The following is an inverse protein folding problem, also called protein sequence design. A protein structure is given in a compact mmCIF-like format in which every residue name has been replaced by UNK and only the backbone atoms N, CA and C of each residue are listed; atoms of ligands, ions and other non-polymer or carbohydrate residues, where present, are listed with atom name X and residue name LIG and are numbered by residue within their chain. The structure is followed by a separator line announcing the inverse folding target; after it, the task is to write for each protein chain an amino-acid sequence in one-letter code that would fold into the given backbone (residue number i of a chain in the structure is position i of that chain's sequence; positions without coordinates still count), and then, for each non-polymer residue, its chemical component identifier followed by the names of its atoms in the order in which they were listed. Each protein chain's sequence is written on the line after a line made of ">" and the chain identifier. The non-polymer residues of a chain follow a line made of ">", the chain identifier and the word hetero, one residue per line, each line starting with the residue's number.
data_IF_907963496987
#
_entry.id   IF_907963496987
#
_cell.length_a   1.000
_cell.length_b   1.000
_cell.length_c   1.000
_cell.angle_alpha   90.00
_cell.angle_beta   90.00
_cell.angle_gamma   90.00
#
_symmetry.space_group_name_H-M   'P 1'
#
loop_
_entity.id
_entity.type
_entity.pdbx_description
1 polymer ?
#
# COMPACT_ATOMS: atom_id res chain seq x y z
N UNK A 1 -24.42 -43.78 -11.03
CA UNK A 1 -22.91 -42.81 -10.66
C UNK A 1 -22.50 -41.68 -10.69
N UNK A 2 -23.80 -40.49 -10.71
CA UNK A 2 -23.84 -39.60 -10.62
C UNK A 2 -23.95 -38.55 -9.19
N UNK A 3 -24.56 -39.33 -8.15
CA UNK A 3 -24.62 -39.21 -6.32
C UNK A 3 -23.55 -39.40 -5.63
N UNK A 4 -22.72 -40.34 -6.09
CA UNK A 4 -21.91 -40.55 -5.57
C UNK A 4 -20.46 -39.08 -6.24
N UNK A 5 -20.35 -39.09 -7.11
CA UNK A 5 -19.42 -38.11 -7.67
C UNK A 5 -19.83 -36.98 -6.88
N UNK A 6 -20.93 -36.81 -6.67
CA UNK A 6 -21.30 -34.65 -5.98
C UNK A 6 -20.91 -35.01 -4.59
N UNK A 7 -21.03 -36.28 -4.24
CA UNK A 7 -20.78 -36.43 -2.51
C UNK A 7 -19.27 -36.23 -2.15
N UNK A 8 -18.60 -37.23 -3.32
CA UNK A 8 -17.29 -36.62 -3.11
C UNK A 8 -16.61 -35.17 -3.23
N UNK A 9 -17.51 -34.77 -4.74
CA UNK A 9 -17.03 -33.35 -4.60
C UNK A 9 -17.64 -32.46 -3.41
N UNK A 10 -18.84 -32.41 -2.48
CA UNK A 10 -19.10 -32.09 -1.34
C UNK A 10 -18.14 -31.98 -0.14
N UNK A 11 -17.79 -33.26 -0.12
CA UNK A 11 -16.91 -34.01 0.66
C UNK A 11 -15.21 -33.14 1.05
N UNK A 12 -15.08 -33.22 -0.42
CA UNK A 12 -13.96 -32.53 -1.05
C UNK A 12 -13.50 -31.03 -0.63
N UNK A 13 -14.60 -30.31 -1.02
CA UNK A 13 -14.45 -28.84 -1.01
C UNK A 13 -14.88 -28.63 0.98
N UNK A 14 -15.69 -29.80 1.60
CA UNK A 14 -15.51 -29.15 2.73
C UNK A 14 -14.42 -29.22 3.86
N UNK A 15 -13.53 -30.43 3.21
CA UNK A 15 -11.56 -30.75 3.51
C UNK A 15 -11.13 -29.68 2.99
N UNK A 16 -11.30 -28.90 2.01
CA UNK A 16 -10.75 -27.86 1.38
C UNK A 16 -11.17 -26.75 2.68
N UNK A 17 -12.09 -26.36 2.56
CA UNK A 17 -12.90 -25.22 3.82
C UNK A 17 -12.10 -25.50 5.25
N UNK A 18 -12.12 -26.81 5.45
CA UNK A 18 -11.69 -26.79 7.13
C UNK A 18 -9.84 -26.81 7.16
N UNK A 19 -9.35 -26.79 5.73
CA UNK A 19 -7.68 -26.96 6.45
C UNK A 19 -7.85 -24.89 5.32
N UNK A 20 -8.49 -24.82 4.80
CA UNK A 20 -8.06 -22.89 4.89
C UNK A 20 -8.50 -22.06 6.37
N UNK A 21 -9.44 -23.02 6.91
CA UNK A 21 -10.30 -22.31 8.99
C UNK A 21 -8.57 -22.76 9.14
N UNK A 22 -8.18 -23.93 9.66
CA UNK A 22 -6.88 -24.22 10.05
C UNK A 22 -5.73 -23.00 9.56
N UNK A 23 -5.67 -23.23 8.60
CA UNK A 23 -4.94 -21.90 8.14
C UNK A 23 -4.83 -20.83 8.91
N UNK A 24 -5.74 -20.29 8.81
CA UNK A 24 -6.37 -18.94 9.14
C UNK A 24 -6.12 -18.69 10.86
N UNK A 25 -6.68 -19.89 11.67
CA UNK A 25 -6.25 -20.11 12.62
C UNK A 25 -4.82 -20.19 13.03
N UNK A 26 -4.31 -20.79 12.76
CA UNK A 26 -2.38 -21.36 12.46
C UNK A 26 -2.31 -19.52 12.37
N UNK A 27 -2.18 -19.00 11.15
CA UNK A 27 -1.99 -17.91 11.06
C UNK A 27 -2.36 -16.67 12.34
N UNK A 28 -3.45 -16.54 12.82
CA UNK A 28 -3.83 -15.77 13.96
C UNK A 28 -3.10 -16.02 15.07
N UNK A 29 -3.06 -17.56 15.52
CA UNK A 29 -2.04 -18.20 16.49
C UNK A 29 -0.49 -17.53 16.33
N UNK A 30 0.16 -17.36 15.38
CA UNK A 30 1.64 -17.11 14.95
C UNK A 30 1.51 -15.26 15.43
N UNK A 31 0.52 -14.71 14.59
CA UNK A 31 0.08 -12.85 15.06
C UNK A 31 0.52 -12.98 16.42
N UNK A 32 -0.60 -13.60 17.30
CA UNK A 32 -0.98 -13.11 18.74
C UNK A 32 0.55 -13.94 19.33
N UNK A 33 0.96 -14.81 19.13
CA UNK A 33 2.37 -15.34 19.98
C UNK A 33 3.86 -14.22 19.67
N UNK A 34 3.37 -13.35 18.00
CA UNK A 34 4.26 -12.23 18.27
C UNK A 34 4.36 -11.32 19.38
N UNK A 35 3.11 -10.87 19.52
CA UNK A 35 3.19 -9.67 20.23
C UNK A 35 2.24 -10.29 22.14
N UNK A 36 2.72 -11.57 22.55
CA UNK A 36 2.56 -12.04 23.73
C UNK A 36 3.46 -11.82 24.31
N UNK A 37 3.18 -10.84 25.71
CA UNK A 37 4.39 -10.46 26.38
C UNK A 37 5.18 -9.39 26.03
N UNK A 38 4.95 -9.04 24.92
CA UNK A 38 5.79 -7.57 24.25
C UNK A 38 5.29 -6.86 24.35
N UNK A 39 6.08 -5.25 24.67
CA UNK A 39 5.64 -3.88 24.77
C UNK A 39 5.38 -3.78 23.72
N UNK A 40 4.12 -2.84 23.09
CA UNK A 40 4.29 -1.59 21.91
C UNK A 40 5.22 -0.95 21.68
N UNK A 41 5.53 -0.87 20.61
CA UNK A 41 7.03 0.21 20.09
C UNK A 41 6.21 1.25 19.73
N UNK A 42 6.76 2.54 20.15
CA UNK A 42 6.32 3.77 19.60
C UNK A 42 7.48 4.64 19.24
N UNK A 43 6.90 5.31 18.18
CA UNK A 43 7.88 5.79 17.52
C UNK A 43 7.17 7.24 17.37
N UNK A 44 8.35 8.56 16.94
CA UNK A 44 8.01 10.17 17.15
C UNK A 44 6.65 10.16 16.29
N UNK A 45 6.27 9.67 15.29
CA UNK A 45 4.75 9.96 14.54
C UNK A 45 3.33 8.75 15.64
N UNK A 46 3.82 8.04 16.47
CA UNK A 46 2.62 7.38 17.26
C UNK A 46 1.79 8.76 18.20
N UNK A 47 2.67 9.11 18.46
CA UNK A 47 1.73 10.18 19.37
C UNK A 47 0.31 11.10 18.44
N UNK A 48 1.06 11.26 17.17
CA UNK A 48 -0.31 11.90 16.17
C UNK A 48 -1.39 10.42 15.83
N UNK A 49 -1.13 9.42 16.10
CA UNK A 49 -1.85 8.25 16.19
C UNK A 49 -3.14 8.52 16.92
N UNK A 50 -2.68 9.07 18.50
CA UNK A 50 -3.21 8.97 19.60
C UNK A 50 -4.63 9.56 19.86
N UNK A 51 -4.50 10.49 19.53
CA UNK A 51 -5.67 11.20 19.35
C UNK A 51 -6.55 11.54 17.65
N UNK A 52 -8.03 11.59 17.78
CA UNK A 52 -8.61 11.55 16.54
C UNK A 52 -8.57 13.21 16.23
N UNK A 53 -8.67 13.54 15.17
CA UNK A 53 -8.82 14.53 14.45
C UNK A 53 -9.64 14.77 13.03
N UNK A 54 -10.88 15.19 13.09
CA UNK A 54 -11.26 14.61 11.63
C UNK A 54 -11.16 16.37 10.76
N UNK A 55 -10.72 17.51 11.36
CA UNK A 55 -10.26 18.82 10.64
C UNK A 55 -9.00 18.50 9.80
N UNK A 56 -8.61 17.39 9.33
CA UNK A 56 -7.34 17.29 8.53
C UNK A 56 -5.88 18.34 9.15
N UNK A 57 -6.42 19.01 10.44
CA UNK A 57 -4.94 19.74 10.72
C UNK A 57 -3.82 18.50 11.66
N UNK A 58 -4.21 17.49 11.95
CA UNK A 58 -3.54 16.58 12.26
C UNK A 58 -2.86 15.86 11.11
N UNK A 59 -1.11 15.62 11.33
CA UNK A 59 -0.90 14.69 10.35
C UNK A 59 -1.09 13.79 9.89
N UNK A 60 -2.19 12.93 10.81
CA UNK A 60 -2.51 12.20 10.62
C UNK A 60 -4.32 11.81 10.24
N UNK A 61 -4.69 11.03 9.21
CA UNK A 61 -5.68 10.40 8.77
C UNK A 61 -6.54 9.44 9.65
N UNK A 62 -7.99 9.90 10.12
CA UNK A 62 -9.13 9.56 11.13
C UNK A 62 -9.12 8.21 11.42
N UNK A 63 -9.17 6.97 10.54
CA UNK A 63 -9.15 5.85 10.55
C UNK A 63 -8.29 5.45 11.98
N UNK A 64 -6.68 5.21 11.62
CA UNK A 64 -5.79 4.66 12.90
C UNK A 64 -6.42 5.31 14.01
N UNK A 65 -6.60 6.85 13.93
CA UNK A 65 -6.57 7.66 14.87
C UNK A 65 -8.07 7.41 15.89
N UNK A 66 -9.02 6.88 15.04
CA UNK A 66 -10.29 6.69 15.43
C UNK A 66 -10.19 5.16 16.36
N UNK A 67 -9.52 3.90 15.90
CA UNK A 67 -9.38 2.94 16.53
C UNK A 67 -8.80 3.04 17.56
N UNK A 68 -7.34 3.96 17.80
CA UNK A 68 -6.66 3.90 19.11
C UNK A 68 -6.71 5.03 20.44
N UNK A 69 -8.16 5.83 19.80
CA UNK A 69 -8.28 6.21 20.54
C UNK A 69 -9.42 5.84 22.06
N UNK A 70 -10.68 4.61 20.91
CA UNK A 70 -11.65 4.09 21.10
C UNK A 70 -10.66 3.28 21.86
N UNK A 71 -9.58 2.43 21.60
CA UNK A 71 -8.70 1.67 22.49
C UNK A 71 -8.00 2.32 23.34
N UNK A 72 -8.39 1.93 24.55
CA UNK A 72 -7.45 2.96 25.56
C UNK A 72 -5.91 1.99 25.89
N UNK A 73 -5.80 0.88 25.75
CA UNK A 73 -4.62 -0.20 26.48
C UNK A 73 -3.88 -0.27 25.07
N UNK A 74 -2.19 0.26 25.20
CA UNK A 74 -1.73 -0.50 24.18
C UNK A 74 -1.24 -1.57 23.87
N UNK A 75 -1.84 -2.60 24.67
CA UNK A 75 -1.37 -3.95 24.51
C UNK A 75 -3.08 -4.46 23.76
N UNK A 76 -3.90 -3.93 24.12
CA UNK A 76 -5.44 -4.50 23.11
C UNK A 76 -5.33 -3.55 22.06
N UNK A 77 -4.45 -2.14 21.86
CA UNK A 77 -3.99 -2.06 19.97
C UNK A 77 -3.95 -2.61 19.36
N UNK A 78 -2.03 -3.48 20.41
CA UNK A 78 -1.41 -4.71 19.56
C UNK A 78 -2.73 -6.25 19.03
N UNK A 79 -3.58 -6.45 20.17
CA UNK A 79 -4.18 -6.79 19.61
C UNK A 79 -5.07 -7.21 18.36
N UNK A 80 -5.78 -5.28 18.49
CA UNK A 80 -6.72 -5.15 17.50
C UNK A 80 -6.06 -5.28 16.30
N UNK A 81 -5.15 -5.04 16.56
CA UNK A 81 -3.92 -5.25 14.86
C UNK A 81 -3.68 -6.12 14.50
N UNK A 82 -3.41 -7.17 15.28
CA UNK A 82 -3.29 -8.97 14.86
C UNK A 82 -4.19 -9.55 14.60
N UNK A 83 -5.93 -9.75 14.80
CA UNK A 83 -7.36 -9.58 15.05
C UNK A 83 -7.66 -9.00 13.58
N UNK A 84 -7.55 -7.44 13.15
CA UNK A 84 -8.11 -7.45 11.95
C UNK A 84 -6.97 -7.42 10.67
N UNK A 85 -5.69 -7.58 11.17
CA UNK A 85 -4.60 -8.33 10.04
C UNK A 85 -5.03 -10.05 9.83
N UNK A 86 -5.52 -10.71 11.06
CA UNK A 86 -6.14 -12.41 10.79
C UNK A 86 -7.46 -11.95 9.81
N UNK A 87 -8.41 -11.04 9.96
CA UNK A 87 -9.88 -11.37 9.34
C UNK A 87 -8.94 -10.80 7.79
N UNK A 88 -8.06 -9.62 7.36
CA UNK A 88 -7.95 -8.98 5.94
C UNK A 88 -7.01 -10.17 5.38
N UNK A 89 -6.40 -10.63 6.16
CA UNK A 89 -5.51 -11.59 5.37
C UNK A 89 -6.11 -12.90 5.18
N UNK A 90 -7.10 -13.21 5.86
CA UNK A 90 -7.85 -15.31 6.08
C UNK A 90 -9.26 -14.51 5.08
N UNK A 91 -9.98 -13.34 5.04
CA UNK A 91 -11.08 -12.89 3.68
C UNK A 91 -10.21 -13.11 2.15
N UNK A 92 -9.19 -12.12 2.25
CA UNK A 92 -8.32 -12.81 0.87
C UNK A 92 -8.27 -13.66 0.45
N UNK A 93 -7.47 -14.69 1.61
CA UNK A 93 -7.02 -15.79 1.56
C UNK A 93 -8.04 -17.07 0.60
N UNK A 94 -9.50 -16.68 1.60
CA UNK A 94 -10.53 -17.37 0.99
C UNK A 94 -10.73 -16.70 -0.36
N UNK A 95 -10.98 -15.53 -0.79
CA UNK A 95 -11.41 -14.90 -1.71
C UNK A 95 -10.57 -15.55 -3.27
N UNK A 96 -9.18 -15.57 -3.04
CA UNK A 96 -7.90 -16.39 -3.95
C UNK A 96 -8.07 -17.67 -3.83
N UNK A 97 -8.50 -18.37 -2.94
CA UNK A 97 -8.81 -19.78 -3.02
C UNK A 97 -10.07 -19.98 -3.47
N UNK A 98 -11.10 -20.21 -3.33
CA UNK A 98 -12.51 -19.70 -4.37
C UNK A 98 -12.53 -19.22 -5.51
N UNK A 99 -11.75 -18.76 -6.03
CA UNK A 99 -11.26 -18.31 -7.47
C UNK A 99 -10.19 -19.75 -8.39
N UNK A 100 -9.49 -19.72 -7.48
CA UNK A 100 -8.43 -21.09 -7.83
C UNK A 100 -8.83 -22.41 -7.75
N UNK A 101 -9.66 -22.75 -8.61
CA UNK A 101 -10.51 -24.10 -8.01
C UNK A 101 -9.65 -25.67 -7.83
N UNK A 102 -8.46 -25.65 -8.66
CA UNK A 102 -7.59 -26.60 -8.65
C UNK A 102 -6.51 -26.05 -7.75
N UNK A 103 -6.54 -24.81 -7.13
CA UNK A 103 -4.94 -24.90 -6.26
C UNK A 103 -5.65 -24.49 -4.66
N UNK A 104 -7.01 -24.53 -4.44
CA UNK A 104 -7.60 -23.66 -3.83
C UNK A 104 -6.45 -23.84 -2.28
N UNK A 105 -6.01 -24.53 -1.57
CA UNK A 105 -5.47 -24.47 -0.52
C UNK A 105 -4.06 -24.10 -0.52
N UNK A 106 -3.56 -24.09 -1.76
CA UNK A 106 -2.05 -23.24 -1.93
C UNK A 106 -2.23 -22.07 -2.39
N UNK A 107 -3.64 -21.93 -2.59
CA UNK A 107 -3.66 -20.31 -2.34
C UNK A 107 -3.89 -19.80 -1.55
N UNK A 108 -4.98 -20.29 -0.93
CA UNK A 108 -4.61 -20.33 0.55
C UNK A 108 -3.60 -19.56 1.09
N UNK A 109 -2.58 -21.01 1.48
CA UNK A 109 -1.84 -21.12 2.02
C UNK A 109 -0.60 -20.23 1.71
N UNK A 110 -0.23 -19.77 0.66
CA UNK A 110 0.72 -18.89 -0.30
C UNK A 110 0.25 -17.45 0.23
N UNK A 111 -0.92 -17.05 0.50
CA UNK A 111 -1.53 -15.85 0.63
C UNK A 111 -1.09 -15.48 2.28
N UNK A 112 -1.57 -16.39 3.11
CA UNK A 112 -1.31 -16.43 4.35
C UNK A 112 0.17 -16.61 4.82
N UNK A 113 1.22 -17.15 4.01
CA UNK A 113 2.43 -17.19 4.13
C UNK A 113 3.47 -16.14 4.44
N UNK A 114 3.13 -15.39 2.91
CA UNK A 114 3.09 -14.05 2.70
C UNK A 114 2.77 -12.60 3.65
N UNK A 115 1.44 -13.08 4.49
CA UNK A 115 1.18 -12.09 5.43
C UNK A 115 1.90 -12.48 6.44
N UNK A 116 2.49 -13.99 6.99
CA UNK A 116 3.78 -13.94 8.26
C UNK A 116 4.71 -13.76 8.00
N UNK A 117 5.28 -13.07 7.08
CA UNK A 117 6.80 -12.70 7.01
C UNK A 117 6.64 -11.71 7.78
N UNK A 118 8.18 -11.64 8.52
CA UNK A 118 7.99 -10.51 9.27
C UNK A 118 8.43 -9.07 8.73
N UNK A 119 8.33 -8.83 7.78
CA UNK A 119 8.19 -7.87 7.31
C UNK A 119 6.62 -6.94 7.09
N UNK A 120 5.66 -7.82 7.34
CA UNK A 120 4.28 -7.54 7.62
C UNK A 120 3.91 -7.48 9.30
N UNK A 121 4.32 -8.77 9.55
CA UNK A 121 3.44 -8.99 10.90
C UNK A 121 3.81 -8.55 12.27
N UNK A 122 5.66 -8.19 12.04
CA UNK A 122 5.94 -7.40 13.02
C UNK A 122 5.56 -5.58 13.05
N UNK A 123 4.89 -5.71 12.29
CA UNK A 123 3.99 -4.03 12.52
C UNK A 123 3.08 -4.35 13.42
N UNK A 124 2.37 -5.64 14.24
CA UNK A 124 1.08 -5.79 14.96
C UNK A 124 1.35 -4.82 16.09
N UNK A 125 2.94 -4.85 16.43
CA UNK A 125 3.54 -4.46 17.77
C UNK A 125 3.90 -2.68 17.90
N UNK A 126 3.70 -2.27 16.63
CA UNK A 126 4.56 -0.79 16.28
C UNK A 126 2.69 0.30 16.50
N UNK A 127 2.43 1.24 17.12
CA UNK A 127 1.24 1.88 16.95
C UNK A 127 1.61 2.88 16.28
N UNK A 128 1.31 2.46 14.57
CA UNK A 128 1.65 3.44 13.61
C UNK A 128 0.63 2.95 12.77
N UNK A 129 0.60 3.10 11.45
CA UNK A 129 -0.73 2.75 10.58
C UNK A 129 -0.31 1.60 9.75
N UNK A 130 1.08 1.18 9.55
CA UNK A 130 1.54 0.45 9.00
C UNK A 130 0.36 -0.68 8.82
N UNK A 131 0.12 -1.62 9.83
CA UNK A 131 -0.62 -2.97 10.55
C UNK A 131 -1.91 -2.51 9.63
N UNK A 132 -2.45 -1.95 10.21
CA UNK A 132 -4.33 -1.64 9.87
C UNK A 132 -3.90 -1.12 8.32
N UNK A 133 -3.04 -0.30 8.46
CA UNK A 133 -3.09 0.04 6.54
C UNK A 133 -2.50 -0.85 5.53
N UNK A 134 -1.81 -1.82 5.50
CA UNK A 134 -1.14 -2.89 4.88
C UNK A 134 -2.28 -3.87 4.97
N UNK A 135 -3.42 -3.97 6.12
CA UNK A 135 -4.16 -5.18 6.44
C UNK A 135 -5.68 -4.66 5.73
N UNK A 136 -5.58 -3.31 5.34
CA UNK A 136 -6.88 -2.70 4.63
C UNK A 136 -6.47 -2.83 2.79
N UNK A 137 -5.40 -2.66 2.63
CA UNK A 137 -4.74 -3.41 1.54
C UNK A 137 -4.84 -4.14 0.71
N UNK A 138 -4.88 -5.31 1.91
CA UNK A 138 -4.55 -6.42 1.60
C UNK A 138 -6.22 -7.39 1.20
N UNK A 139 -7.30 -6.38 2.38
CA UNK A 139 -8.40 -6.61 2.55
C UNK A 139 -9.14 -5.72 0.95
N UNK A 140 -8.45 -4.87 0.32
CA UNK A 140 -8.59 -4.28 -0.96
C UNK A 140 -8.71 -4.72 -2.41
N UNK A 141 -7.43 -5.12 -1.70
CA UNK A 141 -6.92 -6.42 -2.85
C UNK A 141 -8.13 -7.73 -3.28
N UNK A 142 -8.14 -8.38 -2.32
CA UNK A 142 -9.27 -9.37 -2.12
C UNK A 142 -10.94 -8.69 -2.39
N UNK A 143 -11.21 -8.25 -2.20
CA UNK A 143 -12.66 -7.35 -2.61
C UNK A 143 -12.15 -6.61 -3.97
N UNK A 144 -11.30 -6.60 -4.38
CA UNK A 144 -10.94 -6.16 -6.28
C UNK A 144 -11.00 -7.42 -6.92
N UNK A 145 -10.26 -8.53 -6.00
CA UNK A 145 -10.80 -9.80 -6.99
C UNK A 145 -12.23 -10.47 -7.21
N UNK A 146 -12.38 -10.41 -5.88
CA UNK A 146 -14.26 -10.40 -5.80
C UNK A 146 -15.01 -9.84 -6.83
N UNK A 147 -14.72 -8.53 -7.19
CA UNK A 147 -15.30 -7.65 -7.84
C UNK A 147 -15.19 -8.05 -9.40
N UNK A 148 -13.97 -8.10 -9.63
CA UNK A 148 -13.49 -9.02 -11.28
C UNK A 148 -14.07 -10.47 -11.20
N UNK A 149 -13.99 -11.16 -10.51
CA UNK A 149 -14.74 -12.44 -11.13
C UNK A 149 -16.64 -12.55 -10.69
N UNK A 150 -17.23 -11.45 -9.67
CA UNK A 150 -18.44 -11.60 -9.47
C UNK A 150 -18.85 -10.18 -9.43
N UNK A 151 -19.27 -9.34 -10.12
CA UNK A 151 -19.97 -7.97 -9.88
C UNK A 151 -21.10 -8.19 -9.21
N UNK A 152 -21.26 -7.77 -8.04
CA UNK A 152 -22.70 -8.15 -7.16
C UNK A 152 -22.33 -6.53 -6.61
N UNK A 153 -23.84 -5.83 -6.81
CA UNK A 153 -23.91 -4.90 -5.54
C UNK A 153 -22.61 -5.27 -3.84
N UNK A 154 -22.93 -6.78 -3.14
CA UNK A 154 -22.50 -6.79 -2.11
C UNK A 154 -20.81 -6.26 -2.53
N UNK A 155 -20.08 -6.95 -3.83
CA UNK A 155 -18.98 -6.84 -3.80
C UNK A 155 -18.09 -5.56 -4.14
N UNK A 156 -19.04 -4.91 -4.71
CA UNK A 156 -18.88 -3.70 -5.49
C UNK A 156 -18.91 -2.79 -3.89
N UNK A 157 -19.98 -2.62 -2.91
CA UNK A 157 -20.02 -1.89 -1.62
C UNK A 157 -19.37 -2.31 -0.68
N UNK A 158 -18.66 -4.06 -0.74
CA UNK A 158 -17.19 -3.96 0.29
C UNK A 158 -16.04 -3.85 -0.58
N UNK A 159 -15.87 -3.53 -1.62
CA UNK A 159 -15.03 -2.61 -2.27
C UNK A 159 -14.72 -1.37 -2.07
N UNK A 160 -16.08 -0.84 -2.31
CA UNK A 160 -15.81 0.78 -2.13
C UNK A 160 -15.43 1.41 -0.02
N UNK A 161 -16.45 0.14 0.68
CA UNK A 161 -15.92 0.49 1.73
C UNK A 161 -14.45 0.18 2.17
N UNK A 162 -14.12 -0.71 2.16
CA UNK A 162 -12.99 -1.26 2.51
C UNK A 162 -11.45 -0.01 1.40
N UNK A 163 -12.18 0.16 0.87
CA UNK A 163 -11.35 0.82 -0.20
C UNK A 163 -11.55 2.23 0.25
N UNK A 164 -11.93 2.83 0.52
CA UNK A 164 -12.39 4.26 0.98
C UNK A 164 -11.43 3.92 2.73
N UNK A 165 -11.66 3.14 3.07
CA UNK A 165 -11.27 2.94 4.86
C UNK A 165 -9.38 3.38 4.38
N UNK A 166 -9.04 1.96 3.08
CA UNK A 166 -7.56 2.03 2.63
C UNK A 166 -7.49 3.39 2.55
N UNK A 167 -8.17 4.43 1.63
CA UNK A 167 -7.72 5.76 1.43
C UNK A 167 -7.35 6.86 2.09
N UNK A 168 -7.86 6.46 3.13
CA UNK A 168 -8.39 7.07 4.83
C UNK A 168 -7.52 6.86 5.63
N UNK A 169 -6.26 6.57 5.29
CA UNK A 169 -5.32 5.43 6.17
C UNK A 169 -4.27 6.34 6.04
N UNK A 170 -3.83 7.01 4.84
CA UNK A 170 -2.65 7.76 4.84
C UNK A 170 -3.30 8.60 3.37
N UNK A 171 -2.22 10.01 3.66
CA UNK A 171 -2.38 10.77 2.76
C UNK A 171 -2.07 10.55 1.38
N UNK A 172 -1.02 9.54 0.88
CA UNK A 172 -0.30 8.99 -0.66
C UNK A 172 -1.42 7.84 -0.87
N UNK A 173 -2.51 7.41 -0.22
CA UNK A 173 -3.92 6.54 -0.69
C UNK A 173 -4.87 7.49 -1.10
N UNK A 174 -5.56 8.68 -0.73
CA UNK A 174 -5.91 9.45 -1.31
C UNK A 174 -6.56 9.29 -3.05
N UNK A 175 -5.36 9.43 -3.57
CA UNK A 175 -6.21 9.35 -5.44
C UNK A 175 -6.71 7.96 -5.04
N UNK A 176 -6.78 6.57 -4.60
CA UNK A 176 -7.56 5.63 -5.10
C UNK A 176 -9.06 5.76 -4.65
N UNK A 177 -9.56 6.84 -3.81
CA UNK A 177 -10.92 7.72 -3.73
C UNK A 177 -11.43 7.68 -5.14
N UNK A 178 -10.76 8.34 -6.17
CA UNK A 178 -11.16 9.18 -7.35
C UNK A 178 -11.11 7.71 -7.80
N UNK A 179 -10.19 6.60 -8.17
CA UNK A 179 -9.95 5.51 -8.81
C UNK A 179 -11.51 4.70 -8.28
N UNK A 180 -11.83 4.40 -7.06
CA UNK A 180 -13.00 3.91 -6.95
C UNK A 180 -14.25 4.50 -7.48
N UNK A 181 -14.44 5.84 -7.05
CA UNK A 181 -15.47 6.48 -7.70
C UNK A 181 -15.40 6.38 -8.62
N UNK A 182 -14.26 6.73 -9.92
CA UNK A 182 -14.63 6.87 -11.60
C UNK A 182 -14.96 5.07 -12.20
N UNK A 183 -14.72 4.44 -10.80
CA UNK A 183 -14.75 3.07 -11.48
C UNK A 183 -16.36 2.48 -11.56
N UNK A 184 -16.54 2.75 -10.02
CA UNK A 184 -18.23 2.68 -9.37
C UNK A 184 -19.06 3.48 -10.68
N UNK A 185 -18.49 4.36 -11.24
CA UNK A 185 -19.62 5.22 -12.10
C UNK A 185 -19.70 4.16 -13.09
N UNK A 186 -18.78 4.28 -13.89
CA UNK A 186 -18.29 3.20 -14.89
C UNK A 186 -19.42 2.16 -14.86
N UNK A 187 -19.34 1.50 -13.44
CA UNK A 187 -19.85 -0.10 -13.71
C UNK A 187 -21.70 0.44 -13.60
N UNK A 188 -21.90 2.11 -12.88
CA UNK A 188 -22.98 2.57 -12.68
C UNK A 188 -24.08 2.56 -14.73
N UNK A 189 -23.45 3.00 -15.29
CA UNK A 189 -23.25 3.34 -16.36
C UNK A 189 -23.61 2.47 -17.34
N UNK A 190 -22.68 1.40 -17.27
CA UNK A 190 -22.08 -0.15 -17.90
C UNK A 190 -22.92 -0.94 -17.82
N UNK A 191 -23.67 -1.58 -16.48
CA UNK A 191 -24.79 -1.86 -16.22
C UNK A 191 -25.98 -1.74 -16.22
N UNK A 192 -26.31 -0.37 -16.44
CA UNK A 192 -27.30 0.90 -16.16
C UNK A 192 -28.01 0.64 -15.03
N UNK A 193 -27.29 0.19 -13.83
CA UNK A 193 -27.60 -0.34 -12.34
C UNK A 193 -27.69 1.10 -11.43
N UNK A 194 -28.90 1.47 -11.01
CA UNK A 194 -28.97 2.71 -9.89
C UNK A 194 -28.27 2.52 -9.15
N UNK A 195 -28.19 1.08 -8.09
CA UNK A 195 -27.63 0.78 -7.05
C UNK A 195 -25.96 0.80 -7.00
N UNK A 196 -25.28 1.29 -8.07
CA UNK A 196 -23.87 1.64 -8.28
C UNK A 196 -23.82 2.86 -8.63
N UNK A 197 -24.76 3.55 -8.77
CA UNK A 197 -25.09 5.05 -8.90
C UNK A 197 -25.29 5.64 -7.53
N UNK A 198 -25.80 4.84 -6.68
CA UNK A 198 -25.71 4.87 -5.20
C UNK A 198 -24.72 5.47 -4.66
N UNK A 199 -23.95 4.14 -4.59
CA UNK A 199 -22.19 3.95 -3.96
C UNK A 199 -21.55 5.13 -4.82
N UNK A 200 -21.91 5.25 -5.84
CA UNK A 200 -20.46 6.58 -6.71
C UNK A 200 -21.03 7.60 -5.65
N UNK A 201 -22.59 8.59 -5.54
CA UNK A 201 -23.39 9.36 -5.09
C UNK A 201 -22.46 8.78 -3.56
N UNK A 202 -22.68 8.01 -2.71
CA UNK A 202 -21.66 8.07 -0.95
C UNK A 202 -20.05 8.22 -1.28
N UNK A 203 -19.62 8.07 -2.58
CA UNK A 203 -17.99 7.86 -2.32
C UNK A 203 -17.68 9.49 -2.81
N UNK A 204 -18.89 10.43 -3.30
CA UNK A 204 -18.14 11.35 -3.56
C UNK A 204 -17.68 12.58 -2.26
N UNK A 205 -18.44 12.26 -1.58
CA UNK A 205 -18.67 13.34 -0.01
C UNK A 205 -17.07 12.76 0.38
N UNK A 206 -16.69 11.45 0.18
CA UNK A 206 -15.18 10.78 0.69
C UNK A 206 -14.07 11.26 0.21
N UNK A 207 -14.35 11.26 -1.61
CA UNK A 207 -13.32 12.16 -2.12
C UNK A 207 -13.55 13.32 -1.64
N UNK A 208 -14.25 14.85 -1.69
CA UNK A 208 -14.23 15.99 -1.29
C UNK A 208 -13.67 15.86 0.11
N UNK A 209 -14.23 15.09 1.07
CA UNK A 209 -13.08 15.17 2.43
C UNK A 209 -12.31 14.81 2.70
N UNK A 210 -11.62 13.92 1.67
CA UNK A 210 -10.04 13.39 1.44
C UNK A 210 -9.32 14.36 1.24
N UNK A 211 -9.83 14.75 -0.32
CA UNK A 211 -9.05 16.24 -1.00
C UNK A 211 -9.12 17.42 0.46
N UNK A 212 -9.87 17.33 1.42
CA UNK A 212 -9.68 18.67 1.64
C UNK A 212 -8.87 18.81 3.43
N UNK A 213 -8.84 17.12 3.06
CA UNK A 213 -7.94 16.88 4.85
C UNK A 213 -6.37 16.90 3.98
N UNK A 214 -5.90 16.76 3.06
CA UNK A 214 -4.72 16.63 2.25
C UNK A 214 -4.60 18.10 2.25
N UNK A 215 -5.40 19.22 1.39
CA UNK A 215 -5.42 20.48 1.46
C UNK A 215 -4.76 21.07 3.54
N UNK A 216 -5.62 20.63 3.69
CA UNK A 216 -5.32 20.87 5.38
C UNK A 216 -4.27 20.18 5.72
N UNK A 217 -3.88 19.44 5.74
CA UNK A 217 -2.34 18.63 6.39
C UNK A 217 -1.25 19.36 5.74
N UNK A 218 -0.92 20.65 5.77
CA UNK A 218 0.02 21.37 5.02
C UNK A 218 1.39 21.16 5.66
N UNK A 219 1.69 21.08 6.90
CA UNK A 219 3.07 21.16 7.85
C UNK A 219 3.77 19.52 7.81
N UNK A 220 2.92 18.38 7.01
CA UNK A 220 3.34 17.22 6.58
C UNK A 220 3.96 17.09 5.39
N UNK A 221 3.44 17.97 4.44
CA UNK A 221 3.36 17.84 3.24
C UNK A 221 4.68 18.79 2.84
N UNK A 222 5.06 19.94 3.67
CA UNK A 222 6.05 20.80 3.76
C UNK A 222 7.54 20.00 4.11
N UNK A 223 7.16 19.35 5.17
CA UNK A 223 8.44 18.28 5.65
C UNK A 223 8.99 17.26 5.10
N UNK A 224 8.11 16.78 4.12
CA UNK A 224 8.16 15.69 3.12
C UNK A 224 8.87 16.44 1.98
N UNK A 225 8.59 17.93 1.91
CA UNK A 225 9.11 18.35 0.06
C UNK A 225 10.80 18.78 0.95
N UNK A 226 10.67 19.27 2.31
CA UNK A 226 12.00 19.28 2.48
C UNK A 226 13.20 18.36 2.56
N UNK A 227 12.92 17.13 2.76
CA UNK A 227 13.62 15.95 2.86
C UNK A 227 14.19 15.67 1.72
N UNK A 228 12.78 15.93 0.56
CA UNK A 228 13.14 15.31 -1.13
C UNK A 228 13.93 16.54 -1.94
N UNK A 229 13.76 17.31 -1.52
CA UNK A 229 14.49 18.37 -1.77
C UNK A 229 16.13 17.91 -1.62
N UNK A 230 16.43 18.00 -0.23
CA UNK A 230 17.95 17.47 0.32
C UNK A 230 18.24 16.44 -0.15
N UNK A 231 17.23 15.23 0.06
CA UNK A 231 17.77 14.27 -0.43
C UNK A 231 18.35 14.00 -2.03
N UNK A 232 17.50 14.79 -3.03
CA UNK A 232 16.87 14.55 -4.91
C UNK A 232 17.55 16.06 -5.24
N UNK A 233 17.51 16.81 -4.84
CA UNK A 233 17.92 18.39 -5.69
C UNK A 233 19.30 18.97 -4.81
N UNK A 234 19.64 18.91 -4.03
CA UNK A 234 20.30 19.81 -3.57
C UNK A 234 21.62 19.69 -3.55
N UNK A 235 22.13 18.42 -3.60
CA UNK A 235 23.16 17.55 -4.03
C UNK A 235 23.34 17.08 -5.45
N UNK A 236 22.52 17.55 -6.33
CA UNK A 236 22.79 17.40 -7.53
C UNK A 236 22.82 18.90 -8.30
N UNK A 237 24.42 19.25 -8.49
CA UNK A 237 24.36 21.03 -9.08
C UNK A 237 23.78 21.37 -10.35
N UNK A 238 23.31 20.22 -11.26
CA UNK A 238 22.41 20.66 -12.40
C UNK A 238 20.95 20.45 -12.25
N UNK A 239 20.33 19.51 -11.16
CA UNK A 239 18.96 19.65 -10.51
C UNK A 239 18.62 21.12 -10.16
N UNK A 240 19.78 21.71 -8.96
CA UNK A 240 19.59 23.08 -8.05
C UNK A 240 19.80 23.58 -9.22
N UNK A 241 20.40 24.09 -9.53
CA UNK A 241 20.65 25.56 -11.08
C UNK A 241 19.19 25.42 -11.23
N UNK A 242 18.31 24.03 -11.66
CA UNK A 242 17.35 24.41 -12.49
C UNK A 242 16.39 25.51 -11.27
N UNK A 243 16.36 24.40 -10.60
CA UNK A 243 15.53 24.93 -9.45
C UNK A 243 15.79 26.26 -8.99
N UNK A 244 16.92 26.73 -9.11
CA UNK A 244 17.33 28.26 -9.09
C UNK A 244 16.50 29.00 -9.89
N UNK A 245 17.17 28.64 -11.11
CA UNK A 245 16.52 29.71 -12.20
C UNK A 245 14.61 29.63 -12.15
N UNK A 246 14.33 28.62 -11.74
CA UNK A 246 12.88 28.69 -11.49
C UNK A 246 12.21 29.13 -10.32
N UNK A 247 12.86 30.04 -9.73
CA UNK A 247 12.67 30.67 -8.71
C UNK A 247 13.00 30.17 -7.18
N UNK A 248 13.30 29.28 -6.84
CA UNK A 248 13.97 29.14 -5.37
C UNK A 248 14.71 29.21 -4.78
N UNK A 249 14.75 30.08 -4.19
CA UNK A 249 16.05 31.27 -3.20
C UNK A 249 17.24 30.16 -2.61
N UNK A 250 18.29 30.10 -3.00
CA UNK A 250 19.27 29.45 -2.35
C UNK A 250 20.55 30.54 -2.50
N UNK A 251 21.29 30.52 -1.36
CA UNK A 251 22.64 31.49 -1.30
C UNK A 251 23.28 30.05 -0.81
N UNK A 252 24.66 30.57 -0.28
CA UNK A 252 25.54 29.58 -0.04
C UNK A 252 25.77 28.65 1.42
N UNK A 253 24.92 30.03 2.44
CA UNK A 253 24.67 29.35 3.71
C UNK A 253 23.24 28.33 3.92
N UNK A 254 22.12 28.50 2.75
CA UNK A 254 21.27 27.55 2.09
C UNK A 254 22.00 26.24 1.58
N UNK A 255 22.99 25.86 0.69
CA UNK A 255 23.42 25.04 0.29
C UNK A 255 24.27 24.40 0.98
N UNK A 256 25.30 24.56 1.84
CA UNK A 256 25.63 24.40 2.51
C UNK A 256 25.57 23.70 4.11
N UNK A 257 23.68 24.22 3.98
CA UNK A 257 23.03 24.09 5.38
C UNK A 257 22.68 22.10 5.34
N UNK A 258 23.65 21.70 6.37
CA UNK A 258 22.91 20.12 6.60
C UNK A 258 22.00 19.89 7.23
N UNK A 259 20.97 18.73 7.10
CA UNK A 259 19.35 18.61 7.26
C UNK A 259 18.39 19.59 7.27
N UNK A 260 17.99 19.47 5.66
CA UNK A 260 16.76 19.92 5.16
C UNK A 260 15.69 19.29 5.87
N UNK A 261 15.17 18.54 6.45
CA UNK A 261 14.16 17.45 7.69
C UNK A 261 14.19 18.31 8.43
N UNK A 262 15.56 19.15 9.11
CA UNK A 262 15.99 19.94 10.14
C UNK A 262 15.25 21.30 9.94
N UNK A 263 15.33 21.63 8.98
CA UNK A 263 14.23 22.83 8.99
C UNK A 263 13.05 23.23 8.24
N UNK A 264 12.43 22.13 7.88
CA UNK A 264 10.73 21.73 8.38
C UNK A 264 10.09 22.09 9.90
N UNK A 265 11.53 21.47 10.62
CA UNK A 265 10.69 21.77 12.19
C UNK A 265 10.77 23.39 12.56
N UNK A 266 11.41 24.17 11.82
CA UNK A 266 10.68 25.69 12.01
C UNK A 266 10.14 26.40 11.45
N UNK A 267 8.90 25.85 10.51
CA UNK A 267 8.01 26.45 10.23
C UNK A 267 7.38 26.79 11.49
N UNK A 268 6.89 27.79 11.45
CA UNK A 268 6.05 28.51 12.69
C UNK A 268 5.06 27.59 12.29
N UNK A 269 4.53 27.14 11.94
CA UNK A 269 3.26 25.95 11.88
C UNK A 269 3.37 24.31 12.78
N UNK A 270 4.88 24.24 12.64
CA UNK A 270 5.10 23.04 13.03
C UNK A 270 6.00 22.89 14.53
N UNK A 271 6.13 24.16 14.95
CA UNK A 271 6.72 25.04 16.41
C UNK A 271 5.12 24.17 17.09
N UNK A 272 4.60 24.52 17.10
CA UNK A 272 3.37 23.91 18.27
C UNK A 272 3.04 22.63 18.28
N UNK A 273 3.64 21.21 16.83
CA UNK A 273 4.09 20.35 17.50
C UNK A 273 5.26 19.27 17.52
N UNK A 274 6.18 19.87 17.78
CA UNK A 274 7.37 19.62 18.27
C UNK A 274 8.17 20.55 18.43
N UNK A 275 8.13 20.94 19.92
CA UNK A 275 9.77 21.42 20.26
C UNK A 275 10.91 21.09 20.15
N UNK A 276 11.83 21.53 19.40
CA UNK A 276 13.22 21.14 19.44
C UNK A 276 14.06 20.71 20.50
N UNK A 277 14.52 19.75 20.49
CA UNK A 277 15.48 18.94 21.36
C UNK A 277 16.52 20.20 21.78
N UNK A 278 17.12 20.76 22.77
CA UNK A 278 17.55 21.50 23.41
C UNK A 278 19.29 20.85 22.88
N UNK A 279 19.61 21.82 21.95
CA UNK A 279 20.89 21.70 21.43
C UNK A 279 21.27 21.37 19.84
N UNK A 280 20.08 21.38 19.23
CA UNK A 280 20.67 21.04 17.61
C UNK A 280 21.05 21.99 17.30
N UNK A 281 21.53 21.90 15.76
CA UNK A 281 22.22 23.00 15.06
C UNK A 281 21.43 24.00 14.12
N UNK A 282 22.03 25.21 14.22
CA UNK A 282 20.47 26.12 13.95
C UNK A 282 20.67 25.14 12.22
N UNK A 283 19.09 25.26 11.56
CA UNK A 283 18.61 25.02 10.35
C UNK A 283 18.37 25.80 9.42
N UNK A 284 18.12 25.58 8.25
CA UNK A 284 17.95 25.95 7.09
C UNK A 284 17.05 27.65 6.97
N UNK A 285 16.26 27.54 8.08
CA UNK A 285 15.22 28.78 8.36
C UNK A 285 16.31 29.82 9.43
N UNK A 286 17.11 29.43 10.37
CA UNK A 286 17.66 30.24 11.14
C UNK A 286 18.40 31.22 10.71
N UNK A 287 19.07 30.54 9.19
CA UNK A 287 20.35 31.28 8.03
C UNK A 287 19.97 31.76 7.67
N UNK A 288 20.57 33.17 7.10
CA UNK A 288 20.26 34.15 6.00
C UNK A 288 19.98 33.37 5.04
N UNK A 289 18.74 34.57 4.65
CA UNK A 289 17.78 33.84 3.49
C UNK A 289 16.42 32.58 3.74
N UNK A 290 16.78 32.16 5.04
CA UNK A 290 16.04 30.85 5.26
C UNK A 290 14.64 31.18 4.85
N UNK A 291 14.16 32.60 5.47
CA UNK A 291 12.79 32.61 5.84
C UNK A 291 11.97 32.41 4.39
N UNK A 292 13.10 33.11 3.55
CA UNK A 292 12.59 33.72 1.92
C UNK A 292 12.80 31.96 0.95
N UNK A 293 13.33 31.05 1.72
CA UNK A 293 13.44 30.09 0.81
C UNK A 293 12.04 29.15 1.78
N UNK A 294 11.69 29.19 3.07
CA UNK A 294 10.18 28.67 3.33
C UNK A 294 9.38 29.27 2.84
N UNK A 295 9.23 29.87 2.95
CA UNK A 295 7.98 31.04 1.70
C UNK A 295 7.49 30.39 0.44
N UNK A 296 8.90 30.18 -0.22
CA UNK A 296 9.11 29.57 -1.62
C UNK A 296 8.97 28.40 -1.41
N UNK A 297 9.39 27.06 -0.62
CA UNK A 297 8.84 25.81 -0.51
C UNK A 297 7.24 25.39 0.10
N UNK A 298 6.34 26.60 0.39
CA UNK A 298 5.41 26.44 0.66
C UNK A 298 4.26 26.85 -0.16
N UNK A 299 4.31 27.85 -0.78
CA UNK A 299 3.93 28.28 -2.19
C UNK A 299 4.22 27.86 -3.31
N UNK A 300 5.62 27.41 -4.23
CA UNK A 300 6.28 26.98 -5.23
C UNK A 300 6.48 25.60 -5.40
N UNK A 301 6.91 25.23 -3.75
CA UNK A 301 7.75 23.87 -4.06
C UNK A 301 7.31 22.90 -4.77
N UNK A 302 5.88 22.37 -4.75
CA UNK A 302 5.19 21.01 -5.19
C UNK A 302 4.79 21.37 -6.86
N UNK A 303 4.88 23.22 -6.78
CA UNK A 303 4.01 22.77 -8.25
C UNK A 303 5.73 23.16 -9.24
N UNK A 304 6.79 23.53 -8.76
CA UNK A 304 8.20 23.32 -9.25
C UNK A 304 8.10 22.36 -9.18
N UNK A 305 8.52 21.19 -8.37
CA UNK A 305 8.88 20.12 -8.46
C UNK A 305 7.78 19.44 -9.05
N UNK A 306 6.56 19.17 -9.45
CA UNK A 306 5.83 18.57 -10.80
C UNK A 306 6.22 19.39 -11.62
N UNK A 307 6.38 20.12 -11.93
CA UNK A 307 7.39 21.07 -13.50
C UNK A 307 8.28 20.17 -14.02
N UNK A 308 9.40 19.92 -13.28
CA UNK A 308 10.70 19.39 -12.98
C UNK A 308 10.52 18.34 -13.48
N UNK A 309 9.41 17.18 -12.74
CA UNK A 309 9.63 15.53 -13.79
C UNK A 309 8.71 15.34 -14.60
N UNK A 310 7.51 16.87 -15.32
CA UNK A 310 7.22 17.17 -16.82
C UNK A 310 7.94 17.33 -17.93
N UNK A 311 9.17 18.07 -17.60
CA UNK A 311 10.20 18.46 -18.42
C UNK A 311 11.33 17.98 -18.36
N UNK A 312 11.68 17.01 -17.36
CA UNK A 312 12.57 16.00 -17.00
C UNK A 312 12.60 14.72 -16.86
N UNK A 313 11.52 13.65 -17.58
CA UNK A 313 11.07 12.37 -17.79
C UNK A 313 11.87 11.69 -17.06
N UNK A 314 13.68 11.89 -17.90
CA UNK A 314 14.44 10.87 -17.63
C UNK A 314 15.36 10.67 -16.44
N UNK A 315 14.97 12.25 -15.51
CA UNK A 315 15.42 12.35 -14.02
C UNK A 315 14.21 11.60 -13.23
N UNK A 316 13.16 12.05 -13.81
CA UNK A 316 11.96 11.38 -12.88
C UNK A 316 12.26 9.45 -12.89
N UNK A 317 12.01 9.09 -14.23
CA UNK A 317 12.04 7.50 -14.14
C UNK A 317 13.68 7.55 -12.84
N UNK A 318 14.96 7.77 -13.67
CA UNK A 318 16.10 7.53 -13.24
C UNK A 318 15.79 7.92 -11.26
N UNK A 319 15.22 8.64 -10.98
CA UNK A 319 15.15 8.89 -9.16
C UNK A 319 14.63 7.59 -8.69
N UNK A 320 13.25 7.27 -9.86
CA UNK A 320 12.55 6.19 -9.37
C UNK A 320 12.88 4.80 -9.17
N UNK A 321 13.74 4.45 -10.75
CA UNK A 321 14.25 3.51 -10.61
C UNK A 321 15.36 2.75 -9.68
N UNK A 322 16.56 4.08 -9.40
CA UNK A 322 17.46 4.32 -8.07
C UNK A 322 17.19 3.50 -6.85
N UNK A 323 15.73 3.78 -6.49
CA UNK A 323 15.03 3.58 -5.27
C UNK A 323 14.68 2.79 -5.01
N UNK A 324 14.44 1.86 -6.58
CA UNK A 324 13.16 1.04 -6.56
C UNK A 324 13.35 -0.58 -6.01
N UNK A 325 15.10 -0.91 -5.86
CA UNK A 325 15.49 -2.25 -5.42
C UNK A 325 14.98 -2.08 -3.73
N UNK A 326 15.54 -1.15 -3.31
CA UNK A 326 15.45 -1.13 -1.86
C UNK A 326 14.12 -1.15 -1.45
N UNK A 327 13.58 0.24 -2.27
CA UNK A 327 11.82 0.43 -1.57
C UNK A 327 10.87 -0.42 -1.57
N UNK A 328 11.24 -1.72 -2.86
CA UNK A 328 10.18 -3.02 -2.97
C UNK A 328 10.61 -4.06 -2.58
N UNK A 329 11.98 -3.92 -2.04
CA UNK A 329 12.58 -4.90 -1.30
C UNK A 329 13.06 -4.81 -0.14
N UNK A 330 12.13 -4.30 1.16
CA UNK A 330 12.94 -4.09 1.76
C UNK A 330 13.23 -5.55 2.98
N UNK A 331 14.28 -5.28 3.61
CA UNK A 331 14.52 -6.10 4.60
C UNK A 331 13.68 -6.20 5.95
N UNK A 332 13.37 -7.29 6.65
CA UNK A 332 12.66 -6.69 8.37
C UNK A 332 13.72 -5.79 8.80
N UNK A 333 15.52 -5.30 8.94
CA UNK A 333 15.75 -4.87 9.44
C UNK A 333 15.27 -2.89 8.59
N UNK A 334 15.01 -3.10 7.64
CA UNK A 334 15.21 -1.60 6.83
C UNK A 334 13.83 -1.26 7.56
N UNK A 335 13.11 -1.86 8.09
CA UNK A 335 11.37 -1.65 8.67
C UNK A 335 11.17 -1.22 9.63
N UNK A 336 12.25 -2.00 10.75
CA UNK A 336 11.91 -2.41 11.84
C UNK A 336 12.75 -1.74 13.04
N UNK A 337 12.60 -1.97 14.52
CA UNK A 337 13.58 -1.64 15.45
C UNK A 337 14.56 -2.74 15.49
N UNK A 338 15.25 -2.53 15.86
CA UNK A 338 16.95 -3.50 15.59
C UNK A 338 16.48 -5.00 16.69
N UNK A 339 15.42 -4.54 17.70
CA UNK A 339 15.58 -5.39 18.91
C UNK A 339 14.10 -6.56 18.31
N UNK A 340 13.55 -6.27 17.37
CA UNK A 340 12.32 -7.08 16.58
C UNK A 340 13.45 -8.50 16.37
N UNK A 341 12.32 -9.75 17.06
CA UNK A 341 12.99 -11.12 16.87
C UNK A 341 12.18 -11.32 15.16
N UNK A 342 13.24 -11.76 15.23
CA UNK A 342 12.87 -12.19 13.13
C UNK A 342 12.89 -13.87 13.60
N UNK A 343 11.37 -14.78 12.82
CA UNK A 343 10.68 -15.71 13.05
C UNK A 343 11.11 -16.49 11.45
N UNK A 344 10.57 -15.90 10.52
CA UNK A 344 10.62 -16.20 9.08
C UNK A 344 12.05 -15.54 8.14
N UNK A 345 12.24 -16.66 7.61
CA UNK A 345 13.35 -16.76 6.84
C UNK A 345 12.61 -15.53 5.60
N UNK A 346 13.69 -14.57 5.29
CA UNK A 346 13.59 -13.54 4.62
C UNK A 346 13.10 -14.05 2.95
N UNK A 347 13.35 -14.74 2.68
CA UNK A 347 13.54 -15.07 0.98
C UNK A 347 11.96 -15.57 0.81
N UNK A 348 11.10 -15.62 1.77
CA UNK A 348 9.79 -15.63 2.12
C UNK A 348 8.99 -14.92 1.38
N UNK A 349 9.46 -13.52 2.34
CA UNK A 349 9.27 -12.11 1.33
C UNK A 349 9.36 -11.90 0.13
N UNK A 350 10.82 -12.85 0.02
CA UNK A 350 11.07 -12.37 -1.58
C UNK A 350 11.34 -10.98 -2.10
N UNK A 351 11.94 -11.00 -3.39
CA UNK A 351 12.09 -9.95 -4.16
C UNK A 351 10.71 -9.49 -4.76
N UNK A 352 10.23 -8.69 -5.20
CA UNK A 352 9.00 -8.44 -5.76
C UNK A 352 9.19 -9.09 -7.45
N UNK A 353 10.60 -9.04 -7.64
CA UNK A 353 10.95 -9.99 -8.95
C UNK A 353 10.20 -11.11 -9.43
N UNK A 354 10.34 -11.86 -8.30
CA UNK A 354 9.53 -13.16 -8.19
C UNK A 354 8.22 -13.66 -8.12
N UNK A 355 7.76 -12.76 -8.18
CA UNK A 355 6.15 -12.48 -8.48
C UNK A 355 5.91 -11.72 -9.56
N UNK A 356 6.78 -10.49 -9.95
CA UNK A 356 6.22 -9.77 -11.76
C UNK A 356 6.79 -10.62 -12.70
N UNK A 357 8.07 -11.00 -12.48
CA UNK A 357 8.80 -11.79 -13.73
C UNK A 357 8.11 -12.92 -14.62
N UNK A 358 7.48 -13.78 -13.36
CA UNK A 358 6.91 -14.78 -13.37
C UNK A 358 5.44 -14.75 -14.09
N UNK A 359 4.77 -13.49 -13.62
CA UNK A 359 3.57 -13.16 -13.93
C UNK A 359 3.47 -12.75 -15.54
N UNK A 360 4.50 -11.71 -15.69
CA UNK A 360 4.76 -11.40 -17.01
C UNK A 360 5.23 -12.33 -18.22
N UNK A 361 5.73 -12.86 -17.43
CA UNK A 361 6.32 -14.67 -18.64
C UNK A 361 5.29 -15.49 -18.99
N UNK A 362 4.32 -15.81 -17.56
CA UNK A 362 2.80 -16.58 -18.19
C UNK A 362 2.17 -15.83 -19.00
N UNK A 363 1.76 -14.75 -18.53
CA UNK A 363 1.31 -13.91 -19.48
C UNK A 363 1.69 -13.55 -21.05
N UNK A 364 2.77 -13.15 -21.55
CA UNK A 364 3.46 -13.72 -22.81
C UNK A 364 3.38 -14.59 -23.27
N UNK A 365 3.60 -16.09 -22.78
CA UNK A 365 2.97 -17.40 -22.96
C UNK A 365 1.75 -17.06 -23.17
N UNK A 366 0.79 -17.07 -22.51
CA UNK A 366 -0.50 -17.01 -22.89
C UNK A 366 -0.89 -16.27 -23.97
N UNK A 367 -0.53 -15.13 -23.77
CA UNK A 367 -1.02 -14.10 -25.08
C UNK A 367 -0.37 -14.71 -26.42
N UNK A 368 0.52 -15.14 -26.70
CA UNK A 368 1.23 -15.68 -27.80
C UNK A 368 0.35 -16.87 -28.34
N UNK A 369 -0.05 -17.66 -27.47
CA UNK A 369 -0.97 -19.01 -27.75
C UNK A 369 -2.23 -18.68 -27.70
N UNK A 370 -3.15 -16.79 -27.89
CA UNK A 370 -4.29 -16.77 -27.50
C UNK A 370 -5.17 -16.95 -26.67
N UNK A 371 -4.50 -17.40 -25.17
CA UNK A 371 -5.15 -18.01 -24.08
C UNK A 371 -5.35 -16.28 -22.84
N UNK A 372 -4.88 -15.84 -22.78
CA UNK A 372 -5.23 -14.73 -22.04
C UNK A 372 -6.93 -14.15 -22.13
N UNK A 373 -7.89 -14.82 -21.11
CA UNK A 373 -8.93 -14.47 -20.78
C UNK A 373 -9.24 -12.67 -20.26
N UNK A 374 -10.26 -12.55 -20.17
CA UNK A 374 -10.85 -11.18 -19.29
C UNK A 374 -10.27 -11.25 -18.21
N UNK A 375 -10.03 -11.90 -17.29
CA UNK A 375 -9.89 -12.17 -15.61
C UNK A 375 -8.46 -11.53 -15.73
N UNK A 376 -7.99 -12.26 -16.39
CA UNK A 376 -6.31 -12.34 -16.41
C UNK A 376 -5.80 -10.96 -16.71
N UNK A 377 -6.78 -10.63 -17.93
CA UNK A 377 -6.08 -9.00 -18.65
C UNK A 377 -6.95 -7.50 -16.96
N UNK A 378 -7.66 -8.18 -16.49
CA UNK A 378 -8.14 -7.09 -15.44
C UNK A 378 -6.92 -7.08 -14.54
N UNK A 379 -6.82 -8.55 -13.74
CA UNK A 379 -5.54 -8.72 -12.93
C UNK A 379 -4.72 -7.41 -13.79
N UNK A 380 -3.79 -7.82 -14.66
CA UNK A 380 -2.65 -6.94 -15.08
C UNK A 380 -2.92 -5.81 -15.03
N UNK A 381 -4.12 -5.10 -15.83
CA UNK A 381 -4.63 -3.98 -15.65
C UNK A 381 -4.74 -3.32 -14.21
N UNK A 382 -4.97 -4.21 -13.37
CA UNK A 382 -4.74 -4.31 -11.71
C UNK A 382 -3.38 -3.73 -11.44
N UNK A 383 -2.86 -4.64 -11.59
CA UNK A 383 -1.14 -4.37 -11.20
C UNK A 383 -0.19 -3.33 -11.77
N UNK A 384 -0.62 -3.25 -13.27
CA UNK A 384 0.01 -2.00 -13.57
C UNK A 384 -0.54 -0.57 -12.45
N UNK A 385 -1.29 -0.58 -11.99
CA UNK A 385 -1.77 0.57 -11.40
C UNK A 385 -0.54 0.26 -10.15
N UNK A 386 0.08 -0.39 -9.87
CA UNK A 386 1.51 -0.35 -9.13
C UNK A 386 2.70 0.83 -9.26
N UNK A 387 2.42 0.59 -11.10
CA UNK A 387 3.92 1.31 -11.33
C UNK A 387 3.57 2.82 -10.68
N UNK A 388 2.64 3.83 -11.18
CA UNK A 388 2.28 5.15 -11.42
C UNK A 388 1.83 5.35 -9.89
N UNK A 389 1.15 4.08 -8.71
CA UNK A 389 1.42 4.65 -7.45
C UNK A 389 2.61 4.47 -6.92
N UNK A 390 3.62 3.39 -7.07
CA UNK A 390 5.53 3.71 -6.75
C UNK A 390 5.64 5.02 -7.24
N UNK A 391 5.84 4.87 -8.60
CA UNK A 391 6.18 6.21 -8.60
C UNK A 391 5.62 7.37 -7.89
N UNK A 392 4.38 8.02 -7.64
CA UNK A 392 3.83 8.69 -6.82
C UNK A 392 4.41 8.80 -5.19
N UNK A 393 4.24 7.42 -4.77
CA UNK A 393 4.85 7.17 -3.46
C UNK A 393 6.92 7.54 -3.38
N UNK A 394 7.15 7.24 -3.98
CA UNK A 394 8.71 7.70 -4.95
C UNK A 394 8.61 9.21 -4.35
N UNK A 395 8.29 10.22 -5.49
CA UNK A 395 7.99 11.28 -5.74
C UNK A 395 7.48 12.23 -4.68
N UNK A 396 6.48 11.22 -3.65
CA UNK A 396 6.19 12.29 -2.02
C UNK A 396 7.00 12.22 -1.13
N UNK A 397 7.39 10.91 -0.86
CA UNK A 397 7.80 10.51 0.29
C UNK A 397 9.52 10.84 0.53
N UNK A 398 9.88 11.93 0.98
CA UNK A 398 11.37 12.90 1.63
C UNK A 398 11.70 11.38 2.10
N UNK A 399 11.65 10.44 3.02
CA UNK A 399 12.47 9.61 3.22
C UNK A 399 11.43 7.97 3.58
N UNK A 400 12.14 7.20 4.44
CA UNK A 400 11.72 6.38 4.66
C UNK A 400 10.94 5.24 3.59
N UNK A 401 11.64 5.67 2.31
CA UNK A 401 11.14 4.98 1.20
C UNK A 401 10.55 3.01 1.36
N UNK A 402 11.01 2.52 2.09
CA UNK A 402 10.62 1.08 1.90
C UNK A 402 8.99 0.88 2.84
N UNK A 403 9.03 1.70 3.82
CA UNK A 403 7.72 2.06 5.08
C UNK A 403 6.81 2.46 4.03
N UNK A 404 6.94 3.45 3.37
CA UNK A 404 6.06 4.67 2.75
C UNK A 404 5.62 3.38 1.34
N UNK A 405 6.10 2.65 0.80
CA UNK A 405 6.16 1.59 -0.26
C UNK A 405 5.63 0.45 0.12
N UNK A 406 5.49 0.15 1.45
CA UNK A 406 5.07 -0.98 1.68
C UNK A 406 3.65 -1.96 0.97
N UNK A 407 2.69 -1.02 0.88
CA UNK A 407 1.29 -1.07 0.49
C UNK A 407 1.48 -1.92 -1.13
N UNK A 408 2.72 -1.00 -2.08
CA UNK A 408 2.87 -1.33 -3.12
C UNK A 408 3.65 -2.89 -3.29
N UNK A 409 4.52 -2.91 -2.68
CA UNK A 409 5.18 -4.13 -2.43
C UNK A 409 4.50 -5.12 -2.15
N UNK A 410 3.72 -5.22 -1.27
CA UNK A 410 2.92 -6.24 -0.94
C UNK A 410 1.82 -6.48 -2.04
N UNK A 411 1.26 -5.29 -2.47
CA UNK A 411 0.20 -5.44 -3.62
C UNK A 411 0.80 -6.17 -5.11
N UNK A 412 1.80 -5.95 -5.35
CA UNK A 412 2.96 -6.18 -6.60
C UNK A 412 3.02 -7.92 -6.39
N UNK A 413 2.85 -7.93 -4.37
CA UNK A 413 2.95 -9.93 -4.65
C UNK A 413 1.79 -10.84 -4.54
N UNK A 414 0.76 -9.85 -3.94
CA UNK A 414 -0.40 -10.67 -4.01
C UNK A 414 -0.72 -10.78 -5.34
N UNK A 415 -0.78 -9.79 -6.35
CA UNK A 415 -1.55 -9.74 -7.79
C UNK A 415 -0.75 -10.45 -8.86
N UNK A 416 0.41 -10.40 -8.50
CA UNK A 416 1.73 -11.22 -8.73
C UNK A 416 1.25 -12.97 -8.85
N UNK A 417 1.39 -13.14 -7.48
CA UNK A 417 1.14 -14.84 -7.20
C UNK A 417 -0.64 -15.01 -7.87
N UNK A 418 -1.36 -13.98 -7.38
CA UNK A 418 -3.00 -14.61 -7.80
C UNK A 418 -3.27 -15.00 -9.27
N UNK A 419 -2.07 -13.57 -10.01
CA UNK A 419 -2.13 -14.33 -11.29
C UNK A 419 -1.44 -15.42 -11.62
N UNK A 420 -0.24 -15.69 -11.37
CA UNK A 420 0.70 -17.07 -10.96
C UNK A 420 -0.24 -18.20 -11.15
N UNK A 421 -0.77 -18.45 -9.89
CA UNK A 421 -1.69 -19.70 -10.02
C UNK A 421 -2.90 -19.09 -10.67
N UNK A 422 -3.71 -18.57 -11.20
CA UNK A 422 -4.65 -18.49 -12.47
C UNK A 422 -4.22 -19.21 -13.38
N UNK A 423 -3.08 -18.75 -13.98
CA UNK A 423 -2.40 -18.73 -14.99
C UNK A 423 -2.09 -20.45 -15.34
N UNK A 424 -1.48 -20.66 -14.07
CA UNK A 424 -1.00 -22.00 -14.17
C UNK A 424 -2.16 -22.80 -14.15
N UNK A 425 -3.56 -22.85 -13.50
CA UNK A 425 -4.69 -23.32 -13.36
C UNK A 425 -5.27 -23.53 -14.73
N UNK A 426 -4.87 -22.23 -15.32
CA UNK A 426 -5.68 -22.24 -17.08
C UNK A 426 -4.98 -23.12 -17.96
N UNK A 427 -3.24 -23.00 -17.83
CA UNK A 427 -2.96 -24.47 -18.57
C UNK A 427 -3.09 -25.64 -17.96
N UNK A 428 -3.49 -25.82 -17.22
CA UNK A 428 -3.52 -27.29 -16.60
C UNK A 428 -4.79 -27.21 -17.21
N UNK A 429 -6.03 -27.29 -17.16
CA UNK A 429 -6.90 -27.45 -17.97
C UNK A 429 -6.73 -27.36 -19.22
N UNK A 430 -6.39 -26.36 -20.08
CA UNK A 430 -5.75 -27.13 -21.37
C UNK A 430 -4.73 -28.47 -21.77
N UNK A 431 -4.23 -28.37 -21.49
CA UNK A 431 -3.75 -29.57 -21.36
C UNK A 431 -4.34 -31.13 -21.05
N UNK A 432 -5.51 -30.62 -19.89
CA UNK A 432 -6.26 -31.69 -19.67
C UNK A 432 -7.26 -32.42 -20.87
N UNK A 433 -7.87 -31.01 -21.87
CA UNK A 433 -8.57 -31.07 -22.40
C UNK A 433 -7.90 -31.41 -24.16
N UNK A 434 -6.93 -31.05 -24.10
CA UNK A 434 -6.43 -32.35 -25.14
C UNK A 434 -5.84 -33.64 -25.20
N UNK A 435 -5.79 -34.00 -23.59
CA UNK A 435 -5.57 -35.46 -23.93
C UNK A 435 -7.25 -36.21 -24.02
N UNK A 436 -7.95 -35.08 -23.51
CA UNK A 436 -9.31 -36.10 -23.65
C UNK A 436 -9.94 -35.95 -25.18
N UNK A 437 -9.31 -35.26 -26.20
CA UNK A 437 -9.40 -34.86 -27.42
C UNK A 437 -8.41 -36.38 -28.33
N UNK A 438 -7.61 -36.21 -27.80
CA UNK A 438 -7.02 -37.54 -28.36
C UNK A 438 -7.03 -38.73 -28.19
N UNK A 439 -7.99 -39.27 -27.14
CA UNK A 439 -8.55 -40.68 -26.64
C UNK A 439 -9.23 -40.59 -27.02
N UNK A 440 -10.14 -39.53 -27.99
CA UNK A 440 -11.63 -40.03 -28.13
C UNK A 440 -11.39 -40.07 -30.20
N UNK A 441 -10.01 -39.58 -30.70
CA UNK A 441 -10.04 -40.42 -31.87
C UNK A 441 -9.19 -41.63 -32.03
#
# INVERSE_FOLDING_TARGET
>A
MKLDRVKQLLLRDRVAYLLIAAMILAFALLRFYRIKGQQATFWVDSVGYMKLDFSGRSARLWPVPAVFEIIESDYKRMIFQAVFATIAWGFTAVVVAYYARKFTITAAFTVLLLGSTDQISLWDKNLLSESIGTSLIVMTMGAMLWVIHERSTVSVSVLAIVGTLTAMTRPPQIPMLVVLLVVTVWFAVRDRSWKYGLIALALLPMVMWGVEMVRNNRATSELNFYMMLDERIMHNDARREWFVDHGMPVNDAIKDATGFGEAADITADLYEYMPLPEGQPPNAIMIAGGVDFAKWVRHHGWSTYAKFLATHPNDAIKIATDQNYFTLNPGPKDLLPSDAVMIMPDWIFGGWQWFAFPAVTLAGVLAFFHRLDRVMIKIMVGASLCVPWFFFVVHTAGMEHPRHALGVSVTVRLLGLAFILYAVERLVELRGATEESNVAV
#
